data_IF_063192188077
#
_entry.id   IF_063192188077
#
_cell.length_a   1.000
_cell.length_b   1.000
_cell.length_c   1.000
_cell.angle_alpha   90.00
_cell.angle_beta   90.00
_cell.angle_gamma   90.00
#
_symmetry.space_group_name_H-M   'P 1'
#
loop_
_entity.id
_entity.type
_entity.pdbx_description
1 polymer ?
#
# COMPACT_ATOMS: atom_id res chain seq x y z
N UNK A 1 -11.37 30.32 -22.26
CA UNK A 1 -10.25 29.36 -22.47
C UNK A 1 -10.16 28.21 -21.25
N UNK A 2 -9.95 27.27 -21.82
CA UNK A 2 -9.93 25.78 -21.20
C UNK A 2 -8.54 25.79 -20.50
N UNK A 3 -8.48 25.70 -19.18
CA UNK A 3 -6.89 25.72 -18.08
C UNK A 3 -6.52 24.23 -18.02
N UNK A 4 -4.82 24.46 -18.55
CA UNK A 4 -4.53 22.73 -18.55
C UNK A 4 -3.77 22.83 -17.47
N UNK A 5 -4.02 21.76 -16.23
CA UNK A 5 -3.54 21.61 -14.76
C UNK A 5 -2.76 20.36 -14.79
N UNK A 6 -1.62 20.75 -13.80
CA UNK A 6 -0.68 19.50 -13.63
C UNK A 6 -1.85 19.13 -12.33
N UNK A 7 -1.09 17.72 -11.92
CA UNK A 7 -1.72 17.33 -10.81
C UNK A 7 -0.67 15.69 -9.91
N UNK A 8 -1.18 16.27 -8.86
CA UNK A 8 -0.50 14.85 -7.90
C UNK A 8 -1.71 14.69 -6.83
N UNK A 9 -2.20 13.23 -7.29
CA UNK A 9 -3.26 12.83 -6.34
C UNK A 9 -2.47 11.50 -5.60
N UNK A 10 -3.22 11.49 -4.45
CA UNK A 10 -2.15 10.76 -3.59
C UNK A 10 -4.04 9.84 -2.58
N UNK A 11 -4.07 8.90 -2.39
CA UNK A 11 -5.06 8.05 -1.73
C UNK A 11 -4.96 7.59 -0.46
N UNK A 12 -5.67 7.25 0.37
CA UNK A 12 -5.74 7.13 1.82
C UNK A 12 -4.47 5.62 1.93
N UNK A 13 -3.32 5.78 2.72
CA UNK A 13 -3.09 4.49 3.54
C UNK A 13 -3.80 3.63 3.74
N UNK A 14 -3.43 2.20 3.66
CA UNK A 14 -3.91 1.21 4.47
C UNK A 14 -3.24 1.12 6.11
N UNK A 15 -4.30 0.55 6.82
CA UNK A 15 -3.68 0.11 8.50
C UNK A 15 -2.86 -0.62 8.35
N UNK A 16 -2.24 -0.85 9.41
CA UNK A 16 -0.93 -2.09 9.74
C UNK A 16 -2.13 -3.76 10.51
N UNK A 17 -1.60 -4.55 10.18
CA UNK A 17 -2.32 -5.84 11.18
C UNK A 17 -2.61 -5.45 12.55
N UNK A 18 -3.81 -5.87 13.12
CA UNK A 18 -3.90 -5.44 14.56
C UNK A 18 -4.10 -6.54 15.37
N UNK A 19 -2.25 -6.99 15.56
CA UNK A 19 -2.17 -8.40 16.39
C UNK A 19 -0.59 -7.86 16.98
N UNK A 20 -0.02 -8.98 17.82
CA UNK A 20 1.52 -9.04 18.35
C UNK A 20 2.53 -9.23 17.39
N UNK A 21 2.03 -9.49 15.85
CA UNK A 21 2.93 -9.82 14.68
C UNK A 21 1.96 -9.58 14.15
N UNK A 22 1.36 -8.37 14.11
CA UNK A 22 0.80 -8.03 12.48
C UNK A 22 1.92 -7.15 11.43
N UNK A 23 1.27 -7.41 10.54
CA UNK A 23 2.45 -6.50 9.43
C UNK A 23 2.38 -5.03 8.90
N UNK A 24 2.73 -4.00 8.61
CA UNK A 24 2.69 -2.83 7.75
C UNK A 24 1.76 -2.69 6.91
N UNK A 25 0.47 -1.97 6.68
CA UNK A 25 -0.34 -1.54 5.49
C UNK A 25 0.61 -0.73 4.33
N UNK A 26 0.03 -0.38 3.56
CA UNK A 26 0.60 0.11 2.07
C UNK A 26 0.30 1.15 2.03
N UNK A 27 1.04 2.26 1.27
CA UNK A 27 0.73 3.42 0.89
C UNK A 27 -0.05 3.55 0.19
N UNK A 28 -1.12 4.73 0.25
CA UNK A 28 -2.43 5.08 -0.72
C UNK A 28 -1.37 4.82 -2.30
N UNK A 29 -2.43 4.62 -3.39
CA UNK A 29 -1.99 4.65 -4.58
C UNK A 29 -1.14 6.21 -4.80
N UNK A 30 -0.29 6.96 -5.92
CA UNK A 30 0.12 8.19 -6.12
C UNK A 30 -0.52 8.23 -8.00
N UNK A 31 -0.76 9.30 -8.06
CA UNK A 31 -0.94 9.40 -9.78
C UNK A 31 -0.50 11.23 -10.01
N UNK A 32 0.23 11.00 -11.23
CA UNK A 32 0.71 12.16 -11.22
C UNK A 32 0.90 12.84 -12.80
N UNK A 33 0.60 14.04 -12.98
CA UNK A 33 1.31 14.37 -14.47
C UNK A 33 2.35 14.97 -14.30
N UNK A 34 3.05 15.26 -13.58
CA UNK A 34 4.78 15.50 -13.52
C UNK A 34 5.75 14.16 -13.83
N UNK A 35 6.89 14.71 -14.80
CA UNK A 35 7.37 13.24 -15.18
C UNK A 35 8.51 13.13 -13.66
N UNK A 36 8.55 12.57 -13.40
CA UNK A 36 10.07 11.81 -12.54
C UNK A 36 9.62 11.76 -11.13
N UNK A 37 8.33 12.63 -10.54
CA UNK A 37 8.05 11.87 -9.09
C UNK A 37 7.84 10.41 -8.97
N UNK A 38 7.70 9.85 -9.60
CA UNK A 38 7.00 8.22 -9.51
C UNK A 38 7.99 7.32 -10.31
N UNK A 39 8.18 6.76 -10.24
CA UNK A 39 8.52 5.12 -11.20
C UNK A 39 7.49 4.90 -12.23
N UNK A 40 6.24 5.49 -11.94
CA UNK A 40 5.54 5.39 -13.36
C UNK A 40 5.19 5.85 -13.93
N UNK A 41 4.92 5.66 -15.02
CA UNK A 41 4.70 7.11 -16.34
C UNK A 41 3.75 7.47 -15.63
N UNK A 42 4.01 9.14 -15.75
CA UNK A 42 3.21 10.46 -16.07
C UNK A 42 1.64 10.10 -16.51
N UNK A 43 0.87 11.05 -15.90
CA UNK A 43 -0.21 10.82 -16.61
C UNK A 43 -0.35 12.40 -17.58
N UNK A 44 -1.04 12.23 -18.24
CA UNK A 44 -1.84 13.54 -19.13
C UNK A 44 -2.29 14.95 -18.41
N UNK A 45 -1.72 16.20 -18.22
CA UNK A 45 -2.42 16.80 -17.98
C UNK A 45 -4.08 16.53 -17.36
N UNK A 46 -4.62 17.22 -16.98
CA UNK A 46 -6.18 17.57 -16.70
C UNK A 46 -6.47 19.00 -17.50
N UNK A 47 -7.56 18.78 -18.66
CA UNK A 47 -8.65 20.24 -18.83
C UNK A 47 -9.71 20.39 -18.02
N UNK A 48 -9.47 21.61 -17.70
CA UNK A 48 -10.75 22.03 -17.04
C UNK A 48 -11.07 23.23 -17.92
N UNK A 49 -12.51 23.25 -18.28
CA UNK A 49 -13.20 24.11 -18.83
C UNK A 49 -13.88 24.91 -18.26
N UNK A 50 -13.59 26.32 -18.13
CA UNK A 50 -14.13 26.98 -17.18
C UNK A 50 -16.00 27.03 -17.54
N UNK A 51 -17.18 27.07 -16.42
CA UNK A 51 -18.19 26.87 -16.29
C UNK A 51 -19.12 25.60 -15.91
N UNK A 52 -20.55 25.53 -15.41
CA UNK A 52 -21.44 24.57 -15.21
C UNK A 52 -22.10 23.99 -16.54
N UNK A 53 -21.54 22.89 -16.84
CA UNK A 53 -21.55 21.79 -15.96
C UNK A 53 -20.18 21.21 -15.96
N UNK A 54 -19.18 21.52 -16.37
CA UNK A 54 -17.75 21.41 -16.18
C UNK A 54 -16.45 21.33 -14.86
N UNK A 55 -17.26 21.22 -14.01
CA UNK A 55 -17.04 21.51 -12.42
C UNK A 55 -16.43 20.10 -12.51
N UNK A 56 -14.73 20.07 -12.31
CA UNK A 56 -13.88 18.57 -11.96
C UNK A 56 -13.66 18.44 -10.56
N UNK A 57 -14.88 17.33 -9.79
CA UNK A 57 -15.27 16.80 -8.75
C UNK A 57 -13.83 16.28 -8.48
N UNK A 58 -13.51 16.70 -7.38
CA UNK A 58 -12.64 16.10 -6.39
C UNK A 58 -13.11 15.60 -5.21
N UNK A 59 -12.19 14.28 -4.53
CA UNK A 59 -12.98 13.89 -3.48
C UNK A 59 -11.17 13.39 -2.45
N UNK A 60 -10.91 13.11 -1.39
CA UNK A 60 -9.57 12.93 -0.76
C UNK A 60 -10.33 11.27 -0.04
N UNK A 61 -9.75 10.46 0.07
CA UNK A 61 -9.95 9.29 0.54
C UNK A 61 -9.52 9.30 1.96
N UNK A 62 -9.75 8.55 2.50
CA UNK A 62 -9.38 8.53 4.31
C UNK A 62 -8.50 7.43 4.38
N UNK A 63 -7.58 6.84 5.21
CA UNK A 63 -6.72 6.06 5.93
C UNK A 63 -7.65 4.38 6.28
N UNK A 64 -6.88 3.53 5.98
CA UNK A 64 -7.64 2.51 6.72
C UNK A 64 -7.96 2.32 8.07
N UNK A 65 -9.04 2.18 8.53
CA UNK A 65 -9.37 1.52 9.88
C UNK A 65 -8.43 0.33 10.60
N UNK A 66 -7.43 0.49 11.66
CA UNK A 66 -6.78 -0.19 12.37
C UNK A 66 -8.08 -1.16 13.49
N UNK A 67 -8.06 -2.32 13.20
CA UNK A 67 -9.27 -3.14 14.01
C UNK A 67 -8.20 -4.22 14.85
N UNK A 68 -8.24 -3.97 16.00
CA UNK A 68 -7.86 -5.13 17.19
C UNK A 68 -8.16 -6.62 16.55
N UNK A 69 -7.12 -7.29 16.40
CA UNK A 69 -7.04 -8.56 15.97
C UNK A 69 -7.30 -9.06 14.86
N UNK A 70 -7.27 -8.20 13.71
CA UNK A 70 -7.73 -8.66 12.18
C UNK A 70 -7.10 -7.86 11.58
N UNK A 71 -6.83 -8.27 10.63
CA UNK A 71 -5.93 -7.55 9.04
C UNK A 71 -6.36 -6.10 9.19
N UNK A 72 -5.91 -5.62 9.14
CA UNK A 72 -5.56 -3.84 9.04
C UNK A 72 -6.73 -3.22 7.49
N UNK A 73 -7.58 -2.53 7.71
CA UNK A 73 -8.08 -1.83 6.90
C UNK A 73 -7.48 -1.38 5.65
N UNK A 74 -8.59 -1.41 4.16
CA UNK A 74 -7.43 -0.76 3.30
C UNK A 74 -8.09 0.74 3.39
N UNK A 75 -7.10 1.59 2.55
CA UNK A 75 -7.80 3.20 2.36
C UNK A 75 -8.42 3.19 0.98
N UNK A 76 -9.60 4.71 1.29
CA UNK A 76 -10.36 4.80 0.63
C UNK A 76 -9.67 5.29 -1.11
N UNK A 77 -9.55 5.11 -1.88
CA UNK A 77 -9.38 5.99 -3.30
C UNK A 77 -9.63 7.97 -3.16
N UNK A 78 -8.85 8.41 -3.67
CA UNK A 78 -9.04 9.83 -3.68
C UNK A 78 -9.27 9.85 -5.20
N UNK A 79 -9.90 10.95 -5.70
CA UNK A 79 -10.30 11.33 -7.10
C UNK A 79 -10.08 12.71 -7.67
N UNK A 80 -9.97 12.96 -9.04
CA UNK A 80 -9.45 13.88 -9.45
C UNK A 80 -10.44 13.92 -10.89
N UNK A 81 -11.79 14.16 -11.20
CA UNK A 81 -12.36 14.11 -12.18
C UNK A 81 -12.45 12.54 -12.39
N UNK A 82 -12.06 11.90 -13.53
CA UNK A 82 -12.33 10.24 -13.99
C UNK A 82 -10.75 9.93 -13.08
N UNK A 83 -9.96 10.88 -12.97
CA UNK A 83 -8.25 10.20 -12.68
C UNK A 83 -8.67 9.34 -11.04
N UNK A 84 -8.81 8.27 -10.82
CA UNK A 84 -8.26 7.44 -9.31
C UNK A 84 -7.33 6.89 -8.93
N UNK A 85 -6.83 7.24 -8.16
CA UNK A 85 -5.69 6.95 -7.25
C UNK A 85 -6.04 6.01 -6.06
N UNK A 86 -5.98 4.33 -5.82
CA UNK A 86 -6.26 3.52 -5.28
C UNK A 86 -5.72 3.66 -4.06
N UNK A 87 -6.94 3.48 -3.00
CA UNK A 87 -5.71 3.10 -1.41
C UNK A 87 -5.18 2.61 -1.09
N UNK A 88 -4.42 2.19 -0.29
CA UNK A 88 -3.37 1.31 0.07
C UNK A 88 -3.86 -0.02 0.60
N UNK A 89 -3.14 -1.45 0.84
CA UNK A 89 -3.87 -2.19 0.87
C UNK A 89 -3.80 -2.54 2.95
N UNK A 90 -4.84 -3.23 3.68
CA UNK A 90 -4.66 -3.40 4.62
C UNK A 90 -3.40 -4.96 5.21
N UNK A 91 -2.28 -4.24 6.23
CA UNK A 91 -1.24 -5.09 6.58
C UNK A 91 -2.01 -6.87 7.05
N UNK A 92 -1.15 -7.78 6.51
CA UNK A 92 -2.15 -9.09 7.29
C UNK A 92 -1.85 -8.96 8.76
N UNK A 93 -2.46 -9.69 9.71
CA UNK A 93 -2.42 -10.22 10.84
C UNK A 93 -1.61 -11.08 11.31
N UNK A 94 -1.38 -11.88 12.22
CA UNK A 94 -0.87 -13.53 12.69
C UNK A 94 -1.68 -14.38 11.68
N UNK A 95 -0.61 -15.13 10.61
CA UNK A 95 -0.87 -16.22 9.99
C UNK A 95 -1.92 -15.66 8.82
N UNK A 96 -2.30 -14.51 8.46
CA UNK A 96 -2.45 -14.28 7.20
C UNK A 96 -1.98 -13.11 6.40
N UNK A 97 -2.49 -13.50 4.89
CA UNK A 97 -1.74 -11.92 3.83
C UNK A 97 -2.44 -11.10 4.14
N UNK A 98 -1.71 -10.23 3.93
CA UNK A 98 -2.16 -8.80 3.41
C UNK A 98 -3.12 -8.57 2.09
N UNK A 99 -4.19 -7.11 2.56
CA UNK A 99 -4.47 -6.83 1.03
C UNK A 99 -3.95 -6.08 0.46
N UNK A 100 -4.05 -6.37 -1.37
CA UNK A 100 -3.78 -5.35 -2.31
C UNK A 100 -4.23 -3.64 -2.03
N UNK A 101 -3.48 -2.96 -3.17
CA UNK A 101 -3.90 -1.48 -2.86
C UNK A 101 -3.04 -1.07 -4.12
N UNK A 102 -3.23 0.72 -3.89
CA UNK A 102 -2.30 1.36 -4.23
C UNK A 102 -0.55 0.73 -4.57
N UNK A 103 -0.53 0.74 -3.25
CA UNK A 103 0.88 -0.37 -2.61
C UNK A 103 0.38 -1.43 -1.50
N UNK A 104 0.51 -2.49 -1.88
CA UNK A 104 -0.03 -3.79 -1.13
C UNK A 104 0.74 -3.29 0.05
N UNK A 105 -0.34 -4.37 1.15
CA UNK A 105 0.19 -4.75 2.66
C UNK A 105 1.31 -5.77 2.55
N UNK A 106 2.03 -5.74 3.61
CA UNK A 106 2.85 -6.67 4.17
C UNK A 106 1.95 -8.13 5.15
N UNK A 107 2.92 -8.74 4.75
CA UNK A 107 2.26 -10.02 5.12
C UNK A 107 2.77 -10.39 6.76
N UNK A 108 1.22 -11.05 7.29
CA UNK A 108 1.53 -10.99 9.07
C UNK A 108 2.36 -12.43 9.31
N UNK A 109 2.87 -12.26 10.29
CA UNK A 109 3.96 -13.02 10.52
C UNK A 109 2.85 -14.40 11.37
N UNK A 110 3.83 -15.67 10.76
CA UNK A 110 3.31 -16.87 11.52
C UNK A 110 3.94 -18.35 11.35
N UNK A 111 4.00 -19.26 12.37
CA UNK A 111 4.53 -20.81 12.32
C UNK A 111 4.40 -21.15 10.93
N UNK A 112 3.22 -21.23 10.19
CA UNK A 112 2.76 -22.08 9.24
C UNK A 112 3.32 -21.78 7.90
N UNK A 113 4.42 -21.11 7.46
CA UNK A 113 4.95 -20.92 6.56
C UNK A 113 4.83 -19.79 6.05
N UNK A 114 5.67 -19.09 4.67
CA UNK A 114 5.65 -17.81 4.72
C UNK A 114 4.23 -17.29 4.17
N UNK A 115 3.71 -16.19 4.46
CA UNK A 115 2.96 -15.33 3.77
C UNK A 115 3.62 -14.23 2.74
N UNK A 116 2.03 -14.30 1.70
CA UNK A 116 3.06 -13.56 0.85
C UNK A 116 2.65 -12.13 1.91
N UNK A 117 3.42 -10.96 1.01
CA UNK A 117 3.02 -9.38 0.50
C UNK A 117 2.00 -9.36 -0.42
N UNK A 118 1.02 -8.36 -0.30
CA UNK A 118 -0.07 -8.32 -1.24
C UNK A 118 0.70 -7.55 -2.56
N UNK A 119 0.58 -7.56 -3.71
CA UNK A 119 0.69 -6.58 -5.33
C UNK A 119 0.59 -5.50 -4.90
N UNK A 120 1.13 -4.36 -5.13
CA UNK A 120 0.09 -2.74 -5.91
C UNK A 120 -0.71 -3.72 -6.71
N UNK A 121 -1.92 -2.94 -6.75
CA UNK A 121 -3.15 -3.16 -7.44
C UNK A 121 -2.59 -3.43 -9.00
N UNK A 122 -2.27 -3.97 -9.85
CA UNK A 122 -1.76 -3.98 -11.16
C UNK A 122 -3.19 -4.00 -12.16
N UNK A 123 -4.24 -3.91 -11.72
CA UNK A 123 -5.15 -3.04 -12.85
C UNK A 123 -5.48 -1.86 -12.58
N UNK A 124 -4.91 -1.16 -11.77
CA UNK A 124 -5.09 0.31 -11.87
C UNK A 124 -4.41 1.18 -13.23
N UNK A 125 -5.60 1.04 -14.44
CA UNK A 125 -4.65 1.57 -15.71
C UNK A 125 -4.50 3.15 -15.62
N UNK A 126 -3.48 3.85 -16.42
CA UNK A 126 -2.39 2.88 -16.98
C UNK A 126 -1.30 2.97 -16.56
N UNK A 127 -1.50 3.29 -15.05
CA UNK A 127 0.38 3.29 -14.52
C UNK A 127 0.48 2.70 -13.04
N UNK A 128 1.31 1.71 -12.22
CA UNK A 128 1.61 1.70 -11.33
C UNK A 128 1.37 2.60 -10.37
N UNK A 129 0.80 2.83 -9.24
CA UNK A 129 0.56 3.44 -8.34
C UNK A 129 1.56 3.19 -6.93
N UNK A 130 2.10 2.50 -7.07
CA UNK A 130 2.57 2.18 -5.72
C UNK A 130 3.75 0.59 -5.91
N UNK A 131 4.01 0.23 -5.26
CA UNK A 131 4.76 -0.90 -4.86
C UNK A 131 4.13 -2.22 -4.17
N UNK A 132 4.58 -3.62 -3.91
CA UNK A 132 4.06 -4.63 -3.47
C UNK A 132 4.25 -4.16 -2.01
N UNK A 133 3.79 -4.76 -0.94
CA UNK A 133 3.99 -5.96 0.57
C UNK A 133 5.38 -6.59 0.76
N UNK A 134 6.37 -6.36 1.69
CA UNK A 134 7.21 -8.07 1.63
C UNK A 134 5.98 -8.95 2.62
N UNK A 135 6.55 -9.90 1.78
CA UNK A 135 6.19 -11.27 2.59
C UNK A 135 6.94 -11.35 3.85
N UNK A 136 6.49 -12.56 4.90
CA UNK A 136 6.53 -12.81 5.93
C UNK A 136 7.56 -13.70 6.13
N UNK A 137 8.62 -13.64 6.92
CA UNK A 137 10.09 -14.78 6.91
C UNK A 137 9.32 -15.83 6.76
N UNK A 138 10.52 -16.65 6.44
CA UNK A 138 10.21 -18.13 6.08
C UNK A 138 10.58 -18.83 7.65
N UNK A 139 10.12 -19.41 8.34
CA UNK A 139 11.24 -20.08 9.03
C UNK A 139 10.43 -22.16 9.52
N UNK A 140 11.18 -22.54 8.98
CA UNK A 140 11.39 -24.21 9.01
C UNK A 140 11.49 -24.75 10.12
N UNK A 141 10.70 -24.77 11.27
CA UNK A 141 10.31 -25.02 12.75
C UNK A 141 9.70 -24.20 13.70
N UNK A 142 10.11 -24.55 15.01
CA UNK A 142 9.03 -23.78 16.28
C UNK A 142 9.43 -22.14 16.30
N UNK A 143 10.47 -21.49 15.18
CA UNK A 143 10.51 -20.01 15.94
C UNK A 143 9.99 -19.28 15.33
N UNK A 144 9.77 -18.12 15.93
CA UNK A 144 8.93 -16.75 15.49
C UNK A 144 9.62 -16.24 14.21
N UNK A 145 9.04 -15.33 12.89
CA UNK A 145 9.72 -14.56 11.84
C UNK A 145 9.15 -13.11 11.94
N UNK A 146 9.91 -12.58 11.08
CA UNK A 146 9.22 -11.17 11.12
C UNK A 146 8.07 -11.23 10.12
N UNK A 147 7.46 -10.01 10.56
CA UNK A 147 6.26 -9.57 9.70
C UNK A 147 6.79 -8.78 8.34
N UNK A 148 6.64 -8.72 7.38
CA UNK A 148 6.28 -7.70 6.23
C UNK A 148 6.04 -6.64 6.57
N UNK A 149 7.03 -5.49 5.63
CA UNK A 149 6.50 -4.41 5.57
C UNK A 149 5.79 -3.96 4.27
N UNK A 150 4.83 -2.71 4.78
CA UNK A 150 3.99 -2.13 3.85
C UNK A 150 4.77 -1.63 2.38
N UNK A 151 4.15 -1.96 0.88
CA UNK A 151 4.52 -1.31 0.23
C UNK A 151 4.52 0.17 0.08
N UNK A 152 5.86 0.94 -0.23
CA UNK A 152 5.58 2.36 -0.35
C UNK A 152 5.37 2.86 -1.76
N UNK A 153 4.90 4.36 -1.89
CA UNK A 153 5.14 4.83 -3.36
C UNK A 153 6.30 4.68 -3.68
N UNK A 154 7.09 4.81 -3.24
CA UNK A 154 8.48 5.10 -3.76
C UNK A 154 9.50 3.84 -3.91
N UNK A 155 9.55 2.48 -3.51
CA UNK A 155 9.91 1.00 -3.29
C UNK A 155 8.89 0.18 -2.72
N UNK A 156 9.38 -1.65 -3.00
CA UNK A 156 8.61 -2.52 -2.11
C UNK A 156 9.04 -2.24 -0.51
N UNK A 157 7.75 -3.28 0.44
CA UNK A 157 7.97 -3.25 1.69
C UNK A 157 9.16 -4.26 1.83
N UNK A 158 9.87 -4.19 2.22
CA UNK A 158 10.97 -5.63 2.95
C UNK A 158 10.09 -6.98 3.54
N UNK A 159 11.07 -7.98 3.07
CA UNK A 159 10.61 -9.16 3.57
C UNK A 159 10.79 -9.19 5.30
N UNK A 160 9.88 -10.02 5.44
CA UNK A 160 10.81 -9.98 7.12
C UNK A 160 11.49 -11.24 7.40
N UNK A 161 12.49 -10.98 8.22
CA UNK A 161 13.72 -12.00 8.50
C UNK A 161 13.34 -12.94 9.45
N UNK A 162 13.77 -13.74 8.27
CA UNK A 162 13.42 -16.16 8.51
C UNK A 162 14.73 -16.45 9.51
N UNK A 163 14.95 -15.65 10.62
CA UNK A 163 15.77 -15.93 11.34
C UNK A 163 15.11 -16.26 12.99
N UNK A 164 14.43 -17.34 12.79
CA UNK A 164 13.56 -17.61 14.14
C UNK A 164 14.09 -18.79 14.83
N UNK A 165 15.58 -18.85 15.41
CA UNK A 165 16.09 -19.11 16.45
C UNK A 165 16.15 -18.32 17.84
N UNK A 166 14.97 -18.04 18.47
CA UNK A 166 15.06 -17.62 19.60
C UNK A 166 15.33 -16.10 20.21
N UNK A 167 15.99 -15.36 19.07
CA UNK A 167 16.83 -13.95 18.96
C UNK A 167 16.05 -13.20 19.29
N UNK A 168 15.94 -12.39 20.47
CA UNK A 168 15.09 -11.40 20.78
C UNK A 168 15.35 -10.06 19.58
N UNK A 169 16.03 -9.97 18.51
CA UNK A 169 16.26 -8.76 17.68
C UNK A 169 15.44 -8.31 17.35
N UNK A 170 15.66 -7.29 17.32
CA UNK A 170 14.25 -5.73 17.30
C UNK A 170 14.48 -5.84 15.73
N UNK A 171 15.51 -6.31 15.02
CA UNK A 171 15.18 -5.86 13.52
C UNK A 171 14.53 -7.26 12.73
N UNK A 172 13.51 -7.62 13.24
CA UNK A 172 13.00 -8.71 12.63
C UNK A 172 11.70 -7.95 11.69
N UNK A 173 11.10 -7.22 12.36
CA UNK A 173 10.27 -6.69 11.03
C UNK A 173 10.37 -5.85 9.57
N UNK A 174 10.03 -6.47 8.80
CA UNK A 174 9.94 -5.88 7.37
C UNK A 174 10.14 -4.19 7.27
N UNK A 175 11.13 -3.12 6.51
CA UNK A 175 10.84 -1.92 6.85
C UNK A 175 10.29 -1.58 5.50
N UNK A 176 9.20 -0.64 5.58
CA UNK A 176 8.24 -0.33 4.64
C UNK A 176 9.07 1.03 3.39
N UNK A 177 8.55 0.41 2.61
CA UNK A 177 8.85 1.21 1.16
C UNK A 177 9.00 2.46 1.32
#
# INVERSE_FOLDING_TARGET
>A
SNLTVDHIIIAGGGAGGGTYHGAGGGAGGVRTSIPGIMPATADSQVVVSPGSPNAVSVQVGAGGEGVYQNTGGTGTPSFFGPLIANGGGGGGRYETDSASGGSGGGAGQGPTGPKAGSDSNPNSNPTRQGYPGGDAGNHSGSGWTGAGGGGGAGGAGSDGDANGAGSPDPNVAGGGG
#
